data_IF_543416792903
#
_entry.id   IF_543416792903
#
_cell.length_a   1.000
_cell.length_b   1.000
_cell.length_c   1.000
_cell.angle_alpha   90.00
_cell.angle_beta   90.00
_cell.angle_gamma   90.00
#
_symmetry.space_group_name_H-M   'P 1'
#
loop_
_entity.id
_entity.type
_entity.pdbx_description
1 polymer ?
#
# COMPACT_ATOMS: atom_id res chain seq x y z
N UNK A 1 1.61 7.75 2.68
CA UNK A 1 1.66 6.40 3.73
C UNK A 1 2.93 6.01 3.62
N UNK A 2 3.71 5.89 3.21
CA UNK A 2 5.37 5.51 3.96
C UNK A 2 5.83 6.94 4.64
N UNK A 3 5.64 7.72 4.55
CA UNK A 3 6.17 8.75 5.47
C UNK A 3 5.59 8.64 6.71
N UNK A 4 3.98 8.76 6.62
CA UNK A 4 3.02 8.59 8.08
C UNK A 4 3.32 7.18 8.51
N UNK A 5 3.64 6.27 8.00
CA UNK A 5 4.23 5.04 8.85
C UNK A 5 5.79 5.34 9.87
N UNK A 6 6.39 5.75 8.72
CA UNK A 6 7.59 6.01 9.38
C UNK A 6 7.37 7.46 10.47
N UNK A 7 6.84 7.88 10.69
CA UNK A 7 6.60 8.77 11.74
C UNK A 7 5.83 7.86 13.06
N UNK A 8 5.00 6.82 12.78
CA UNK A 8 4.19 6.53 13.82
C UNK A 8 5.19 5.37 14.44
N UNK A 9 5.98 4.65 13.47
CA UNK A 9 7.22 3.84 14.13
C UNK A 9 8.09 4.14 14.82
N UNK A 10 8.30 5.81 14.59
CA UNK A 10 9.48 6.56 15.12
C UNK A 10 9.13 6.90 16.86
N UNK A 11 7.75 7.05 16.89
CA UNK A 11 7.45 7.89 17.93
C UNK A 11 6.84 6.86 18.91
N UNK A 12 5.91 5.85 18.22
CA UNK A 12 5.17 4.65 19.11
C UNK A 12 6.39 3.67 20.04
N UNK A 13 7.05 3.33 19.40
CA UNK A 13 8.42 2.26 18.97
C UNK A 13 9.52 2.86 19.54
N UNK A 14 10.20 3.42 18.39
CA UNK A 14 12.01 3.64 18.50
C UNK A 14 12.22 4.74 19.40
N UNK A 15 11.11 5.36 19.54
CA UNK A 15 11.40 6.75 20.81
C UNK A 15 11.20 5.97 22.15
N UNK A 16 11.02 4.92 22.31
CA UNK A 16 10.97 4.01 23.94
C UNK A 16 12.25 3.86 24.48
N UNK A 17 12.94 4.80 26.10
CA UNK A 17 13.97 4.67 26.23
C UNK A 17 14.63 3.05 26.20
N UNK A 18 14.10 2.15 26.58
CA UNK A 18 15.00 1.16 26.52
C UNK A 18 14.96 0.49 25.38
N UNK A 19 14.40 1.04 24.25
CA UNK A 19 14.61 0.61 22.92
C UNK A 19 15.14 1.10 22.37
N UNK A 20 15.68 2.47 22.62
CA UNK A 20 16.84 3.23 21.78
C UNK A 20 18.17 2.63 22.47
N UNK A 21 17.58 2.55 23.61
CA UNK A 21 19.20 2.23 24.08
C UNK A 21 20.15 0.71 23.28
N UNK A 22 19.00 -0.44 23.40
CA UNK A 22 19.12 -1.59 22.52
C UNK A 22 19.61 -0.95 21.11
N UNK A 23 19.43 0.21 20.21
CA UNK A 23 19.35 0.42 19.34
C UNK A 23 20.74 1.25 19.70
N UNK A 24 21.08 1.86 20.40
CA UNK A 24 22.20 2.74 20.30
C UNK A 24 23.66 1.48 21.09
N UNK A 25 23.35 0.16 21.90
CA UNK A 25 24.17 -0.58 21.44
C UNK A 25 24.17 -1.36 20.35
N UNK A 26 23.26 -1.88 19.15
CA UNK A 26 23.56 -2.64 18.00
C UNK A 26 24.39 -1.55 17.33
N UNK A 27 24.29 -0.11 17.16
CA UNK A 27 24.64 0.66 16.34
C UNK A 27 25.88 0.51 16.87
N UNK A 28 27.03 0.91 17.57
CA UNK A 28 27.72 0.45 18.25
C UNK A 28 28.49 -0.73 17.87
N UNK A 29 27.93 -2.12 18.27
CA UNK A 29 28.29 -3.34 17.39
C UNK A 29 28.60 -3.22 16.16
N UNK A 30 27.41 -3.04 15.50
CA UNK A 30 27.71 -3.04 14.14
C UNK A 30 29.22 -2.07 13.48
N UNK A 31 28.85 -1.08 14.02
CA UNK A 31 29.80 0.08 14.04
C UNK A 31 31.58 -0.56 13.82
N UNK A 32 31.79 -1.50 15.36
CA UNK A 32 33.23 -2.31 15.71
C UNK A 32 33.24 -3.32 14.10
N UNK A 33 32.80 -4.22 13.33
CA UNK A 33 32.60 -4.67 12.55
C UNK A 33 33.20 -3.84 10.86
N UNK A 34 32.41 -2.81 10.76
CA UNK A 34 31.87 -2.41 9.78
C UNK A 34 33.21 -1.32 9.70
N UNK A 35 34.24 -0.72 10.83
CA UNK A 35 35.42 0.08 11.04
C UNK A 35 36.79 -1.30 11.08
N UNK A 36 36.64 -2.35 11.26
CA UNK A 36 37.57 -3.55 11.59
C UNK A 36 37.48 -4.31 10.29
N UNK A 37 38.34 -4.61 9.60
CA UNK A 37 38.46 -5.75 9.03
C UNK A 37 38.65 -6.99 9.32
N UNK A 38 39.37 -6.71 10.73
CA UNK A 38 39.87 -7.73 11.26
C UNK A 38 39.21 -8.54 12.21
N UNK A 39 38.03 -7.81 12.40
CA UNK A 39 36.50 -7.93 13.11
C UNK A 39 35.89 -8.95 12.43
N UNK A 40 35.98 -8.26 11.03
CA UNK A 40 34.82 -8.85 10.16
C UNK A 40 35.45 -10.40 9.70
N UNK A 41 36.35 -10.33 9.42
CA UNK A 41 37.24 -11.79 8.87
C UNK A 41 36.65 -12.67 10.28
N UNK A 42 37.38 -12.12 11.46
CA UNK A 42 36.86 -13.41 12.41
C UNK A 42 35.64 -13.45 12.66
N UNK A 43 34.83 -13.04 12.44
CA UNK A 43 33.39 -13.03 12.38
C UNK A 43 32.84 -14.31 11.39
N UNK A 44 33.34 -13.42 10.42
CA UNK A 44 33.05 -14.66 9.23
C UNK A 44 33.62 -16.18 9.69
N UNK A 45 34.96 -15.97 9.67
CA UNK A 45 35.39 -17.83 10.64
C UNK A 45 34.30 -18.01 11.32
N UNK A 46 34.30 -17.28 12.68
CA UNK A 46 33.09 -18.18 13.45
C UNK A 46 31.91 -18.17 13.30
N UNK A 47 30.77 -17.69 12.17
CA UNK A 47 30.18 -18.16 11.48
C UNK A 47 30.39 -19.45 10.80
N UNK A 48 31.14 -19.64 10.13
CA UNK A 48 31.10 -20.83 9.58
C UNK A 48 31.90 -21.90 10.11
N UNK A 49 32.53 -21.74 11.45
CA UNK A 49 32.48 -22.62 12.53
C UNK A 49 31.00 -23.33 13.30
N UNK A 50 30.63 -22.18 13.05
CA UNK A 50 29.34 -22.53 14.15
C UNK A 50 27.91 -23.01 12.92
N UNK A 51 28.63 -23.69 11.34
CA UNK A 51 27.39 -23.60 10.76
C UNK A 51 26.72 -22.76 10.19
N UNK A 52 26.94 -21.60 10.45
CA UNK A 52 26.01 -20.48 10.26
C UNK A 52 26.07 -20.24 8.95
N UNK A 53 25.22 -19.63 7.87
CA UNK A 53 25.00 -18.50 7.02
C UNK A 53 25.93 -17.76 7.19
N UNK A 54 27.39 -17.05 5.91
CA UNK A 54 28.12 -16.16 6.54
C UNK A 54 27.28 -15.19 5.77
N UNK A 55 26.94 -13.88 6.71
CA UNK A 55 26.56 -12.47 6.91
C UNK A 55 26.70 -11.17 7.21
N UNK A 56 27.03 -10.06 6.45
CA UNK A 56 27.14 -9.42 7.36
C UNK A 56 26.56 -8.29 8.08
N UNK A 57 26.53 -7.69 8.81
CA UNK A 57 25.85 -7.25 9.88
C UNK A 57 25.21 -5.56 8.95
N UNK A 58 24.16 -5.68 8.95
CA UNK A 58 23.42 -4.58 8.27
C UNK A 58 23.51 -2.85 9.17
N UNK A 59 23.73 -2.23 8.51
CA UNK A 59 24.06 -1.20 9.23
C UNK A 59 22.48 0.38 9.30
N UNK A 60 22.32 0.49 10.85
CA UNK A 60 21.08 1.55 10.68
C UNK A 60 21.44 2.85 10.27
N UNK A 61 20.59 3.15 9.26
CA UNK A 61 20.52 4.82 8.62
C UNK A 61 19.33 5.35 9.57
N UNK A 62 19.89 6.24 10.37
CA UNK A 62 18.68 6.94 10.95
C UNK A 62 17.40 7.85 10.70
N UNK A 63 17.70 8.16 9.75
CA UNK A 63 16.79 8.86 8.48
C UNK A 63 15.51 7.82 8.14
N UNK A 64 15.56 6.42 8.61
CA UNK A 64 14.55 5.20 7.73
C UNK A 64 14.58 4.32 8.94
N UNK A 65 13.48 4.18 9.75
CA UNK A 65 13.11 3.18 10.49
C UNK A 65 13.14 1.50 9.75
N UNK A 66 13.33 1.53 8.68
CA UNK A 66 13.45 -0.23 8.41
C UNK A 66 14.85 -0.51 8.34
N UNK A 67 16.29 0.88 7.97
CA UNK A 67 17.41 0.20 8.40
C UNK A 67 17.56 -0.18 10.11
N UNK A 68 16.80 0.31 10.90
CA UNK A 68 16.82 0.23 11.99
C UNK A 68 16.17 -1.60 12.63
N UNK A 69 15.12 -1.90 12.00
CA UNK A 69 14.50 -3.45 11.59
C UNK A 69 15.16 -4.07 11.12
N UNK A 70 16.42 -4.02 10.14
CA UNK A 70 17.17 -4.84 8.98
C UNK A 70 18.47 -4.66 10.09
N UNK A 71 18.87 -3.51 10.80
CA UNK A 71 20.20 -4.06 11.65
C UNK A 71 20.22 -4.88 12.93
N UNK A 72 19.05 -4.89 13.96
CA UNK A 72 18.41 -5.38 14.47
C UNK A 72 17.97 -6.99 14.05
N UNK A 73 17.47 -7.66 13.42
CA UNK A 73 17.35 -8.44 12.51
C UNK A 73 18.35 -9.40 12.35
N UNK A 74 19.56 -8.58 11.31
CA UNK A 74 20.56 -8.76 11.30
C UNK A 74 21.45 -9.54 12.57
N UNK A 75 21.62 -8.46 13.66
CA UNK A 75 22.10 -9.21 14.82
C UNK A 75 21.51 -10.09 15.81
N UNK A 76 20.44 -10.13 15.99
CA UNK A 76 19.55 -11.33 16.38
C UNK A 76 19.77 -12.80 15.18
N UNK A 77 19.98 -12.53 13.64
CA UNK A 77 20.15 -13.65 13.22
C UNK A 77 21.52 -14.39 13.82
N UNK A 78 22.55 -13.60 13.88
CA UNK A 78 24.18 -13.71 14.04
C UNK A 78 24.25 -14.04 15.68
N UNK A 79 23.16 -13.86 16.73
CA UNK A 79 23.72 -13.64 18.14
C UNK A 79 24.25 -14.74 18.81
N UNK A 80 24.55 -15.51 18.05
CA UNK A 80 25.37 -17.01 18.65
C UNK A 80 26.99 -16.73 18.38
N UNK A 81 27.39 -15.96 16.96
CA UNK A 81 28.67 -15.83 16.31
C UNK A 81 28.78 -14.97 16.93
N UNK A 82 28.21 -13.65 17.55
CA UNK A 82 28.37 -12.58 18.22
C UNK A 82 28.68 -12.85 19.47
N UNK A 83 28.02 -13.49 20.35
CA UNK A 83 28.20 -14.09 21.42
C UNK A 83 30.13 -15.03 21.65
N UNK A 84 30.07 -15.60 20.83
CA UNK A 84 31.50 -16.29 20.07
C UNK A 84 32.81 -15.07 20.10
N UNK A 85 32.40 -14.51 19.58
CA UNK A 85 33.31 -13.52 19.23
C UNK A 85 33.24 -12.44 20.65
N UNK A 86 32.21 -11.81 21.47
CA UNK A 86 31.99 -11.05 22.39
C UNK A 86 33.39 -12.22 23.67
N UNK A 87 32.93 -13.28 23.60
CA UNK A 87 33.77 -14.00 25.03
C UNK A 87 35.38 -14.08 24.26
N UNK A 88 35.49 -13.96 23.32
CA UNK A 88 37.19 -14.26 22.59
C UNK A 88 37.73 -13.28 22.87
N UNK A 89 37.15 -12.24 22.91
CA UNK A 89 37.62 -10.62 22.72
C UNK A 89 37.54 -9.90 23.91
N UNK A 90 37.05 -10.24 24.83
CA UNK A 90 36.40 -9.63 26.23
C UNK A 90 35.08 -8.34 25.64
N UNK A 91 34.76 -8.03 24.49
CA UNK A 91 33.40 -7.30 24.48
C UNK A 91 32.30 -7.30 24.88
N UNK A 92 31.37 -5.74 25.55
CA UNK A 92 30.60 -6.39 25.88
C UNK A 92 29.35 -6.65 25.07
N UNK A 93 28.40 -7.40 24.94
CA UNK A 93 27.90 -8.03 24.67
C UNK A 93 25.96 -7.72 25.20
N UNK A 94 25.11 -7.49 24.29
CA UNK A 94 23.69 -7.58 24.68
C UNK A 94 23.60 -9.05 25.85
N UNK A 95 22.60 -7.77 26.72
CA UNK A 95 22.50 -9.46 27.95
C UNK A 95 21.09 -9.66 27.45
N UNK A 96 20.66 -11.07 27.74
CA UNK A 96 19.36 -11.85 27.63
C UNK A 96 18.02 -10.62 27.85
N UNK A 97 17.95 -10.15 28.58
CA UNK A 97 16.54 -9.33 28.78
C UNK A 97 16.47 -8.33 27.53
N UNK A 98 17.74 -7.62 26.56
CA UNK A 98 17.95 -6.98 26.28
C UNK A 98 17.50 -7.18 24.45
N UNK A 99 17.94 -8.80 24.26
CA UNK A 99 17.66 -10.06 23.08
C UNK A 99 16.43 -9.86 23.11
N UNK A 100 15.69 -9.89 24.20
CA UNK A 100 14.46 -10.24 24.57
C UNK A 100 13.54 -9.49 23.64
N UNK A 101 14.19 -7.80 24.48
CA UNK A 101 13.17 -6.74 24.07
C UNK A 101 13.71 -6.51 22.19
N UNK A 102 14.79 -6.83 21.70
CA UNK A 102 15.06 -7.29 20.56
C UNK A 102 14.15 -7.64 19.81
N UNK A 103 14.04 -9.14 20.15
CA UNK A 103 13.15 -10.18 19.31
C UNK A 103 11.35 -10.02 19.91
N UNK A 104 11.11 -9.34 20.66
CA UNK A 104 9.88 -8.33 20.79
C UNK A 104 9.39 -7.25 20.03
N UNK A 105 10.83 -6.21 19.59
CA UNK A 105 10.80 -5.34 18.73
C UNK A 105 10.63 -5.89 16.99
N UNK A 106 11.00 -6.64 16.56
CA UNK A 106 10.97 -7.57 15.55
C UNK A 106 9.71 -7.98 15.62
N UNK A 107 9.25 -8.66 16.21
CA UNK A 107 8.04 -8.96 16.05
C UNK A 107 6.43 -8.09 15.74
N UNK A 108 6.61 -6.92 16.62
CA UNK A 108 6.12 -5.77 16.44
C UNK A 108 6.17 -4.87 15.43
N UNK A 109 7.19 -4.93 14.53
CA UNK A 109 7.71 -4.12 13.68
C UNK A 109 7.41 -4.73 12.48
N UNK A 110 7.70 -6.03 12.44
CA UNK A 110 7.66 -7.02 11.00
C UNK A 110 6.61 -6.83 10.20
N UNK A 111 5.13 -6.82 10.92
CA UNK A 111 3.67 -6.14 10.00
C UNK A 111 4.11 -4.99 9.23
N UNK A 112 4.87 -4.07 10.21
CA UNK A 112 5.47 -2.35 9.64
C UNK A 112 6.01 -2.89 8.14
N UNK A 113 7.16 -3.66 8.56
CA UNK A 113 7.99 -3.74 7.27
C UNK A 113 7.35 -4.32 6.08
N UNK A 114 6.68 -5.34 6.40
CA UNK A 114 6.22 -6.22 5.11
C UNK A 114 5.24 -5.17 4.73
N UNK A 115 4.28 -4.21 5.52
CA UNK A 115 3.37 -3.21 5.13
C UNK A 115 3.97 -2.36 4.17
N UNK A 116 5.29 -1.67 4.30
CA UNK A 116 5.90 -0.40 3.41
C UNK A 116 6.60 -1.36 2.44
N UNK A 117 7.08 -2.47 2.33
CA UNK A 117 7.40 -3.04 1.36
C UNK A 117 6.69 -3.38 0.02
N UNK A 118 5.63 -3.62 0.73
CA UNK A 118 4.31 -3.89 -0.33
C UNK A 118 3.85 -2.56 -0.58
N UNK A 119 3.54 -1.09 -0.07
CA UNK A 119 3.20 -0.03 -0.79
C UNK A 119 4.29 0.64 -1.58
N UNK A 120 5.54 -0.05 -1.58
CA UNK A 120 6.75 0.60 -1.85
C UNK A 120 7.00 -0.15 -3.11
N UNK A 121 6.51 -0.88 -3.56
CA UNK A 121 6.61 -1.85 -5.25
C UNK A 121 5.95 -1.38 -6.03
N UNK A 122 6.16 -1.20 -7.51
CA UNK A 122 6.20 0.01 -8.22
C UNK A 122 4.86 -0.30 -8.78
N UNK A 123 4.09 -1.48 -8.84
CA UNK A 123 2.58 -1.79 -9.14
C UNK A 123 2.00 -1.62 -7.92
N UNK A 124 2.22 -0.81 -6.83
CA UNK A 124 1.58 -0.49 -5.76
C UNK A 124 0.90 0.50 -5.84
N UNK A 125 -0.64 0.84 -5.87
CA UNK A 125 -1.50 2.01 -6.04
C UNK A 125 -2.25 2.67 -5.04
N UNK A 126 -2.64 3.78 -5.21
CA UNK A 126 -3.30 4.26 -3.58
C UNK A 126 -4.75 3.61 -3.57
N UNK A 127 -4.86 2.84 -4.15
CA UNK A 127 -6.06 1.72 -3.81
C UNK A 127 -5.86 0.81 -2.70
N UNK A 128 -4.22 0.35 -2.75
CA UNK A 128 -3.58 -0.60 -1.64
C UNK A 128 -3.96 0.13 -0.27
N UNK A 129 -3.96 1.55 -0.23
CA UNK A 129 -3.51 2.14 1.02
C UNK A 129 -4.71 2.05 1.94
N UNK A 130 -5.80 2.06 1.91
CA UNK A 130 -7.11 1.40 2.74
C UNK A 130 -7.27 -0.30 2.99
N UNK A 131 -6.86 -0.65 2.22
CA UNK A 131 -6.15 -2.81 2.30
C UNK A 131 -5.46 -2.40 3.82
N UNK A 132 -4.60 -2.16 3.29
CA UNK A 132 -3.32 -1.84 4.02
C UNK A 132 -3.52 -1.40 5.44
N UNK A 133 -3.72 -0.29 5.65
CA UNK A 133 -3.89 0.22 6.83
C UNK A 133 -5.16 -0.36 7.50
N UNK A 134 -5.78 -1.11 7.37
CA UNK A 134 -7.19 -1.65 7.86
C UNK A 134 -6.72 -3.02 8.14
N UNK A 135 -5.57 -3.99 7.20
CA UNK A 135 -4.91 -4.97 8.02
C UNK A 135 -3.97 -5.03 9.04
N UNK A 136 -3.47 -3.62 8.99
CA UNK A 136 -2.11 -3.84 9.67
C UNK A 136 -3.14 -2.99 11.36
N UNK A 137 -3.96 -2.26 11.42
CA UNK A 137 -5.05 -2.48 12.15
C UNK A 137 -5.72 -3.50 13.14
N UNK A 138 -6.06 -4.37 12.10
CA UNK A 138 -6.63 -5.62 12.86
C UNK A 138 -5.23 -6.31 13.25
N UNK A 139 -4.30 -6.33 12.36
CA UNK A 139 -3.00 -7.13 12.97
C UNK A 139 -2.66 -6.95 14.47
N UNK A 140 -2.59 -5.55 14.68
CA UNK A 140 -2.16 -4.81 16.12
C UNK A 140 -2.91 -4.98 16.88
N UNK A 141 -4.65 -4.88 16.86
CA UNK A 141 -5.35 -5.52 17.52
C UNK A 141 -5.51 -7.00 17.95
N UNK A 142 -5.02 -7.57 17.47
CA UNK A 142 -4.86 -9.56 17.58
C UNK A 142 -3.78 -9.26 19.09
N UNK A 143 -4.54 -9.38 20.05
CA UNK A 143 -3.98 -9.71 21.78
C UNK A 143 -3.76 -11.15 21.41
N UNK A 144 -2.14 -11.79 21.37
CA UNK A 144 -1.97 -12.84 21.71
C UNK A 144 -1.35 -13.15 23.26
N UNK A 145 -1.30 -14.48 23.85
CA UNK A 145 -1.12 -14.39 25.25
C UNK A 145 0.33 -13.81 25.48
N UNK A 146 1.57 -13.79 24.40
CA UNK A 146 2.62 -13.88 25.13
C UNK A 146 2.87 -12.10 24.94
N UNK A 147 1.97 -11.16 25.09
CA UNK A 147 1.65 -9.59 24.94
C UNK A 147 1.75 -9.47 26.01
N UNK A 148 2.92 -8.99 26.95
CA UNK A 148 3.44 -8.37 27.91
C UNK A 148 4.37 -7.36 27.89
N UNK A 149 4.24 -6.63 29.55
CA UNK A 149 5.22 -5.39 29.39
C UNK A 149 5.75 -4.65 28.55
N UNK A 150 7.01 -4.35 27.96
CA UNK A 150 7.01 -3.40 26.82
C UNK A 150 6.48 -3.92 25.65
N UNK A 151 6.35 -5.07 24.96
CA UNK A 151 5.92 -5.92 23.88
C UNK A 151 4.09 -5.11 23.81
N UNK A 152 3.11 -5.21 24.66
CA UNK A 152 2.14 -4.69 24.82
C UNK A 152 2.13 -3.10 24.75
N UNK A 153 2.65 -2.58 25.27
CA UNK A 153 2.42 -1.36 25.26
C UNK A 153 3.01 -0.67 24.02
N UNK A 154 4.32 -1.17 23.54
CA UNK A 154 4.54 -0.48 22.26
C UNK A 154 3.69 -0.92 21.34
N UNK A 155 2.94 -2.07 21.20
CA UNK A 155 1.99 -2.29 20.13
C UNK A 155 0.64 -1.29 20.62
N UNK A 156 0.12 -1.28 21.77
CA UNK A 156 -0.82 -0.17 22.29
C UNK A 156 -0.34 1.17 20.99
N UNK A 157 0.51 1.62 21.76
CA UNK A 157 1.23 2.57 21.48
C UNK A 157 1.14 2.95 19.96
N UNK A 158 1.55 2.08 19.65
CA UNK A 158 1.77 1.77 17.55
C UNK A 158 0.06 1.70 16.70
N UNK A 159 -0.61 1.19 17.47
CA UNK A 159 -2.18 1.51 17.13
C UNK A 159 -2.89 2.56 17.26
N UNK A 160 -2.63 3.30 18.41
CA UNK A 160 -2.89 4.39 18.78
C UNK A 160 -2.29 5.57 17.94
N UNK A 161 -1.06 5.47 17.83
CA UNK A 161 -0.22 6.54 16.46
C UNK A 161 -0.77 5.94 15.14
N UNK A 162 -1.25 5.27 14.86
CA UNK A 162 -1.43 4.51 13.31
C UNK A 162 -3.31 5.33 13.49
N UNK A 163 -3.91 4.56 14.71
CA UNK A 163 -5.57 5.57 14.21
C UNK A 163 -5.31 6.73 14.18
N UNK A 164 -4.75 7.36 14.96
CA UNK A 164 -4.63 9.15 14.34
C UNK A 164 -4.37 9.49 13.54
N UNK A 165 -3.25 8.86 13.01
CA UNK A 165 -2.36 9.33 11.91
C UNK A 165 -3.36 8.98 10.10
N UNK A 166 -4.06 8.31 10.76
CA UNK A 166 -4.39 7.34 9.25
C UNK A 166 -5.89 7.45 9.58
N UNK A 167 -6.64 8.37 10.95
CA UNK A 167 -7.81 8.44 10.65
C UNK A 167 -8.49 9.19 9.89
N UNK A 168 -7.83 10.36 8.45
CA UNK A 168 -8.73 10.86 7.38
C UNK A 168 -8.80 9.62 6.09
N UNK A 169 -8.18 8.50 6.14
CA UNK A 169 -7.86 7.64 5.16
C UNK A 169 -9.02 7.29 3.96
N UNK A 170 -10.02 6.89 5.28
CA UNK A 170 -11.40 6.69 4.66
C UNK A 170 -12.16 7.83 4.31
N UNK A 171 -11.87 9.07 4.69
CA UNK A 171 -12.66 10.24 4.73
C UNK A 171 -12.03 10.85 3.09
N UNK A 172 -10.80 10.53 2.59
CA UNK A 172 -10.08 11.41 1.79
C UNK A 172 -10.72 10.67 0.19
N UNK A 173 -11.25 11.68 -0.60
CA UNK A 173 -11.79 11.27 -1.90
C UNK A 173 -11.01 10.02 -2.70
N UNK A 174 -10.19 10.71 -2.80
CA UNK A 174 -8.49 10.08 -3.41
C UNK A 174 -8.43 8.11 -3.01
N UNK A 175 -8.13 8.24 -1.86
CA UNK A 175 -8.07 6.62 -1.47
C UNK A 175 -9.20 6.02 -1.55
N UNK A 176 -10.55 6.58 -1.04
CA UNK A 176 -11.78 5.85 -1.45
C UNK A 176 -12.45 5.39 -3.04
N UNK A 177 -12.38 6.55 -3.68
CA UNK A 177 -12.13 6.23 -5.21
C UNK A 177 -11.84 5.21 -5.94
N UNK A 178 -10.11 5.19 -5.47
CA UNK A 178 -9.28 3.95 -5.60
C UNK A 178 -9.30 3.06 -5.25
N UNK A 179 -9.82 2.69 -4.29
CA UNK A 179 -10.11 1.10 -3.11
C UNK A 179 -11.63 0.94 -3.94
N UNK A 180 -12.40 1.39 -4.10
CA UNK A 180 -13.86 1.46 -4.81
C UNK A 180 -13.91 0.57 -6.06
N UNK A 181 -12.92 1.28 -6.74
CA UNK A 181 -12.28 1.31 -8.44
C UNK A 181 -11.74 -0.06 -8.85
N UNK A 182 -11.07 -0.67 -7.84
CA UNK A 182 -10.01 -1.54 -7.24
C UNK A 182 -10.69 -3.60 -7.55
N UNK A 183 -10.76 -4.15 -8.20
CA UNK A 183 -11.82 -5.09 -8.39
C UNK A 183 -10.94 -5.90 -7.64
N UNK A 184 -10.31 -6.21 -7.17
CA UNK A 184 -9.77 -7.21 -5.95
C UNK A 184 -9.77 -6.35 -4.59
N UNK A 185 -10.38 -5.20 -4.34
CA UNK A 185 -10.74 -4.63 -2.84
C UNK A 185 -12.06 -4.58 -2.36
N UNK A 186 -12.94 -3.65 -3.85
CA UNK A 186 -14.22 -3.14 -3.77
C UNK A 186 -14.64 -2.70 -2.48
N UNK A 187 -16.11 -3.46 -2.11
CA UNK A 187 -16.02 -2.97 -1.01
C UNK A 187 -16.48 -3.49 0.20
N UNK A 188 -15.47 -4.39 0.42
CA UNK A 188 -14.90 -5.77 1.21
C UNK A 188 -14.54 -5.35 2.58
N UNK A 189 -13.45 -3.79 2.39
CA UNK A 189 -12.98 -2.97 3.28
C UNK A 189 -13.83 -2.05 3.46
N UNK A 190 -14.96 -1.52 3.50
CA UNK A 190 -15.99 -0.60 3.89
C UNK A 190 -16.91 -1.29 4.91
N UNK A 191 -16.56 -0.02 5.96
CA UNK A 191 -17.82 -0.59 6.23
C UNK A 191 -19.31 -0.01 6.01
N UNK A 192 -20.31 -0.54 6.53
CA UNK A 192 -22.05 -0.08 5.45
C UNK A 192 -22.09 1.19 5.52
N UNK A 193 -21.61 2.24 6.67
CA UNK A 193 -21.98 3.63 6.16
C UNK A 193 -21.50 4.25 4.88
N UNK A 194 -19.79 3.28 5.14
CA UNK A 194 -18.89 4.07 4.33
C UNK A 194 -19.06 3.56 2.72
N UNK A 195 -19.70 2.43 2.45
CA UNK A 195 -20.07 2.17 1.04
C UNK A 195 -21.24 3.09 0.52
N UNK A 196 -22.02 3.30 1.29
CA UNK A 196 -23.41 4.13 0.83
C UNK A 196 -22.39 5.56 0.32
N UNK A 197 -21.87 6.28 0.70
CA UNK A 197 -20.78 7.31 0.45
C UNK A 197 -19.92 6.92 -0.63
N UNK A 198 -19.77 5.86 -0.55
CA UNK A 198 -18.55 5.19 -2.12
C UNK A 198 -19.87 5.51 -3.06
N UNK A 199 -20.58 4.44 -3.23
CA UNK A 199 -21.72 4.71 -4.33
C UNK A 199 -21.86 5.94 -4.82
N UNK A 200 -22.36 6.75 -3.52
CA UNK A 200 -22.61 8.34 -4.04
C UNK A 200 -21.54 8.92 -4.66
N UNK A 201 -20.37 8.72 -4.15
CA UNK A 201 -19.17 9.38 -4.84
C UNK A 201 -18.86 9.13 -6.06
N UNK A 202 -18.74 7.77 -6.28
CA UNK A 202 -18.66 7.78 -7.88
C UNK A 202 -19.69 7.76 -8.58
N UNK A 203 -20.78 7.73 -8.49
CA UNK A 203 -22.14 8.30 -8.77
C UNK A 203 -21.76 9.64 -9.30
N UNK A 204 -21.53 10.70 -8.19
CA UNK A 204 -21.32 11.89 -8.44
C UNK A 204 -20.02 12.58 -9.69
N UNK A 205 -19.02 11.93 -9.58
CA UNK A 205 -18.04 11.73 -10.44
C UNK A 205 -18.23 11.37 -11.95
N UNK A 206 -18.83 10.00 -11.85
CA UNK A 206 -19.65 9.85 -13.58
C UNK A 206 -20.49 10.52 -13.94
N UNK A 207 -21.43 11.25 -13.32
CA UNK A 207 -22.30 12.48 -13.47
C UNK A 207 -21.38 13.69 -14.18
N UNK A 208 -20.59 13.98 -13.36
CA UNK A 208 -19.59 15.74 -13.41
C UNK A 208 -18.60 15.51 -14.79
N UNK A 209 -18.29 14.16 -15.27
CA UNK A 209 -17.08 13.67 -16.46
C UNK A 209 -18.27 13.45 -17.89
N UNK A 210 -19.56 13.21 -16.96
CA UNK A 210 -20.50 13.13 -18.79
C UNK A 210 -20.54 14.59 -18.99
N UNK A 211 -20.69 15.38 -18.27
CA UNK A 211 -21.45 16.65 -18.52
C UNK A 211 -19.78 17.64 -19.21
N UNK A 212 -18.87 17.12 -18.55
CA UNK A 212 -17.63 17.98 -19.41
C UNK A 212 -17.51 17.17 -20.88
N UNK A 213 -17.77 15.90 -21.40
CA UNK A 213 -17.71 15.43 -22.22
C UNK A 213 -19.16 15.57 -23.13
N UNK A 214 -20.23 16.27 -22.92
CA UNK A 214 -20.83 16.67 -23.76
C UNK A 214 -20.78 17.80 -24.08
N UNK A 215 -19.46 19.05 -22.81
CA UNK A 215 -19.64 20.33 -22.95
C UNK A 215 -18.61 20.43 -24.12
N UNK A 216 -17.98 19.50 -24.55
CA UNK A 216 -16.39 20.08 -25.09
C UNK A 216 -17.13 19.68 -26.97
N UNK A 217 -18.01 18.47 -27.46
CA UNK A 217 -18.99 18.44 -28.29
C UNK A 217 -19.51 19.51 -28.88
N UNK A 218 -19.87 20.21 -28.62
CA UNK A 218 -20.91 21.38 -28.85
C UNK A 218 -19.87 22.93 -29.48
N UNK A 219 -18.89 22.76 -29.41
CA UNK A 219 -17.88 24.14 -29.63
C UNK A 219 -17.24 23.72 -31.53
N UNK A 220 -17.92 22.81 -32.07
CA UNK A 220 -17.27 23.01 -33.61
C UNK A 220 -18.55 23.26 -34.41
N UNK A 221 -18.38 24.10 -35.70
CA UNK A 221 -19.29 25.06 -35.89
C UNK A 221 -20.45 24.29 -37.17
N UNK A 222 -21.43 24.70 -37.42
CA UNK A 222 -22.38 23.99 -37.39
C UNK A 222 -22.38 24.20 -39.50
N UNK A 223 -22.22 22.74 -39.47
CA UNK A 223 -21.78 22.29 -41.36
C UNK A 223 -23.43 22.01 -41.86
N UNK A 224 -24.32 22.83 -42.54
CA UNK A 224 -25.65 22.70 -43.32
C UNK A 224 -25.58 21.76 -44.48
N UNK A 225 -26.49 20.80 -44.89
CA UNK A 225 -27.32 20.60 -45.56
C UNK A 225 -26.90 19.21 -46.21
N UNK A 226 -27.24 18.13 -46.65
CA UNK A 226 -28.86 18.02 -47.29
C UNK A 226 -29.98 17.11 -47.09
N UNK A 227 -31.28 17.16 -47.32
CA UNK A 227 -32.06 16.15 -47.35
C UNK A 227 -32.02 15.60 -49.03
N UNK A 228 -32.06 14.18 -48.43
CA UNK A 228 -31.98 13.87 -50.30
C UNK A 228 -32.80 12.16 -49.94
N UNK A 229 -33.90 12.19 -50.16
CA UNK A 229 -34.61 10.87 -50.33
C UNK A 229 -34.67 10.01 -50.85
N UNK A 230 -34.31 9.12 -50.55
CA UNK A 230 -34.18 7.72 -50.96
C UNK A 230 -35.22 6.77 -49.94
N UNK A 231 -36.62 6.38 -50.18
CA UNK A 231 -37.08 5.24 -49.74
C UNK A 231 -36.63 3.68 -49.66
N UNK A 232 -35.40 3.36 -49.31
CA UNK A 232 -35.36 2.07 -49.19
C UNK A 232 -35.91 1.47 -48.48
N UNK A 233 -35.84 -0.19 -48.68
CA UNK A 233 -36.32 -1.15 -47.73
C UNK A 233 -35.42 -0.89 -46.63
N UNK A 234 -34.01 -0.81 -46.81
CA UNK A 234 -33.00 -0.74 -45.47
C UNK A 234 -33.66 0.20 -44.48
N UNK A 235 -33.97 1.66 -44.94
CA UNK A 235 -34.68 2.56 -44.59
C UNK A 235 -35.63 2.26 -43.18
N UNK A 236 -36.77 1.40 -43.95
CA UNK A 236 -37.72 0.85 -43.47
C UNK A 236 -37.19 0.27 -42.38
N UNK A 237 -36.43 -0.87 -42.56
CA UNK A 237 -35.95 -1.90 -41.48
C UNK A 237 -34.89 -1.00 -40.82
N UNK A 238 -34.62 -0.05 -40.37
CA UNK A 238 -34.07 0.74 -39.29
C UNK A 238 -34.91 1.52 -38.80
N UNK A 239 -35.84 1.51 -39.70
CA UNK A 239 -37.20 2.51 -38.48
C UNK A 239 -37.95 1.50 -37.92
N UNK A 240 -38.62 0.63 -38.11
CA UNK A 240 -38.65 -0.41 -37.45
C UNK A 240 -37.86 -1.18 -36.08
N UNK A 241 -36.86 -1.18 -36.82
CA UNK A 241 -35.66 -1.53 -35.41
C UNK A 241 -35.41 0.01 -34.56
N UNK A 242 -35.93 1.16 -34.47
CA UNK A 242 -35.74 1.97 -34.09
C UNK A 242 -37.09 1.92 -33.16
N UNK A 243 -38.04 1.86 -33.86
CA UNK A 243 -39.55 2.09 -33.21
C UNK A 243 -39.87 0.66 -32.31
N UNK A 244 -38.76 -0.43 -32.17
CA UNK A 244 -38.88 -1.68 -31.66
C UNK A 244 -38.08 -1.53 -30.45
N UNK A 245 -36.74 -0.77 -30.68
CA UNK A 245 -35.63 -0.40 -29.10
C UNK A 245 -37.17 0.57 -29.07
N UNK A 246 -37.75 -0.53 -27.61
CA UNK A 246 -38.05 -0.16 -26.31
C UNK A 246 -37.19 1.25 -25.96
N UNK A 247 -37.56 2.67 -26.34
CA UNK A 247 -37.27 3.55 -25.50
C UNK A 247 -37.91 3.74 -24.51
N UNK A 248 -37.91 2.86 -23.51
CA UNK A 248 -37.48 2.96 -22.42
C UNK A 248 -36.32 3.37 -22.54
N UNK A 249 -36.43 4.85 -21.97
CA UNK A 249 -35.33 5.73 -21.45
C UNK A 249 -34.98 4.98 -20.56
N UNK A 250 -34.01 4.14 -20.44
CA UNK A 250 -33.13 3.73 -19.38
C UNK A 250 -32.60 4.84 -19.53
N UNK A 251 -32.95 5.97 -18.07
CA UNK A 251 -32.25 7.28 -17.61
C UNK A 251 -30.91 7.10 -17.86
N UNK A 252 -30.13 8.03 -18.03
CA UNK A 252 -28.49 8.02 -18.22
C UNK A 252 -28.28 7.82 -16.56
N UNK A 253 -28.78 8.32 -15.43
CA UNK A 253 -28.51 8.10 -14.35
C UNK A 253 -28.87 6.64 -14.00
N UNK A 254 -29.64 6.01 -14.31
CA UNK A 254 -30.31 4.40 -14.54
C UNK A 254 -28.95 3.82 -15.12
N UNK A 255 -29.06 4.01 -15.93
CA UNK A 255 -27.52 3.25 -16.30
C UNK A 255 -26.37 3.46 -15.51
N UNK A 256 -26.00 4.46 -14.97
CA UNK A 256 -24.71 5.09 -14.73
C UNK A 256 -24.92 4.32 -13.01
N UNK A 257 -26.08 4.40 -12.46
CA UNK A 257 -26.77 3.60 -11.05
C UNK A 257 -26.34 2.05 -11.41
N UNK A 258 -26.57 1.42 -12.63
CA UNK A 258 -26.40 0.17 -12.76
C UNK A 258 -24.77 -0.07 -13.08
N UNK A 259 -24.33 0.94 -13.47
CA UNK A 259 -22.50 0.51 -13.82
C UNK A 259 -21.77 0.67 -12.27
N UNK A 260 -22.47 1.30 -11.36
CA UNK A 260 -21.81 1.64 -10.03
C UNK A 260 -22.67 0.66 -9.01
N UNK A 261 -23.90 0.00 -9.11
CA UNK A 261 -24.45 -1.10 -8.51
C UNK A 261 -23.97 -2.48 -8.77
N UNK A 262 -23.37 -2.95 -10.08
CA UNK A 262 -23.06 -4.11 -10.18
C UNK A 262 -21.98 -4.56 -9.38
N UNK A 263 -21.85 -5.63 -9.07
CA UNK A 263 -20.77 -6.45 -8.35
C UNK A 263 -20.26 -6.80 -9.52
N UNK A 264 -18.83 -6.25 -9.04
CA UNK A 264 -17.60 -6.49 -10.15
C UNK A 264 -16.91 -7.79 -9.81
N UNK A 265 -17.72 -8.84 -9.80
CA UNK A 265 -17.32 -9.98 -9.66
C UNK A 265 -16.34 -10.78 -10.79
N UNK A 266 -15.05 -10.26 -10.93
CA UNK A 266 -13.94 -11.32 -11.55
C UNK A 266 -13.84 -12.28 -10.58
N UNK A 267 -13.94 -13.56 -11.05
CA UNK A 267 -13.87 -14.40 -9.85
C UNK A 267 -11.78 -14.93 -10.45
N UNK A 268 -11.66 -14.30 -11.88
CA UNK A 268 -10.37 -14.51 -12.28
C UNK A 268 -9.47 -13.60 -11.21
N UNK A 269 -7.88 -13.62 -11.28
CA UNK A 269 -7.23 -12.64 -10.64
C UNK A 269 -6.87 -11.71 -11.87
N UNK A 270 -7.22 -10.47 -12.18
CA UNK A 270 -6.32 -9.84 -12.86
C UNK A 270 -5.06 -9.72 -12.67
N UNK A 271 -3.93 -10.09 -13.35
CA UNK A 271 -2.48 -9.46 -13.15
C UNK A 271 -2.27 -8.23 -12.53
N UNK A 272 -3.11 -7.05 -13.00
CA UNK A 272 -3.32 -5.93 -12.39
C UNK A 272 -4.82 -4.98 -12.48
N UNK A 273 -5.54 -4.17 -11.69
CA UNK A 273 -6.62 -3.26 -11.87
C UNK A 273 -6.66 -2.47 -13.13
N UNK A 274 -5.73 -1.65 -13.66
CA UNK A 274 -5.77 -1.69 -14.96
C UNK A 274 -5.73 -2.40 -16.24
N UNK A 275 -5.33 -3.99 -16.02
CA UNK A 275 -6.11 -4.74 -17.21
C UNK A 275 -7.44 -4.78 -16.99
N UNK A 276 -7.30 -5.28 -15.71
CA UNK A 276 -9.03 -5.23 -15.45
C UNK A 276 -9.85 -4.57 -16.33
N UNK A 277 -9.77 -3.36 -16.00
CA UNK A 277 -10.46 -1.68 -16.61
C UNK A 277 -10.13 -1.87 -17.97
N UNK A 278 -9.48 -2.33 -18.26
CA UNK A 278 -9.12 -2.15 -20.26
C UNK A 278 -10.01 -3.27 -20.91
N UNK A 279 -9.81 -4.67 -20.38
CA UNK A 279 -10.96 -5.66 -20.92
C UNK A 279 -12.59 -5.42 -20.54
N UNK A 280 -13.02 -4.24 -19.45
CA UNK A 280 -14.02 -4.63 -19.22
C UNK A 280 -14.69 -2.72 -20.08
N UNK A 281 -13.37 -2.03 -20.70
CA UNK A 281 -14.16 -0.77 -20.60
C UNK A 281 -15.35 -0.59 -21.78
N UNK A 282 -15.30 -1.27 -22.40
CA UNK A 282 -16.79 -2.05 -23.56
C UNK A 282 -18.18 -2.23 -22.80
N UNK A 283 -17.78 -2.75 -21.58
CA UNK A 283 -19.02 -2.99 -20.84
C UNK A 283 -19.41 -1.43 -19.91
N UNK A 284 -18.04 -1.16 -19.56
CA UNK A 284 -18.26 0.17 -18.01
C UNK A 284 -17.45 1.45 -18.52
N UNK A 285 -17.86 1.75 -19.49
CA UNK A 285 -17.23 3.11 -19.86
C UNK A 285 -16.98 4.05 -19.08
N UNK A 286 -17.74 4.32 -18.48
CA UNK A 286 -17.82 5.66 -17.66
C UNK A 286 -16.93 5.27 -16.52
N UNK A 287 -16.64 3.62 -15.93
CA UNK A 287 -15.81 3.39 -14.75
C UNK A 287 -14.90 3.13 -14.62
N UNK A 288 -14.72 2.82 -16.33
CA UNK A 288 -13.26 2.04 -16.58
C UNK A 288 -12.36 3.72 -16.43
N UNK A 289 -12.69 4.69 -17.16
CA UNK A 289 -12.50 6.13 -17.04
C UNK A 289 -12.16 6.73 -15.92
N UNK A 290 -13.30 6.20 -15.08
CA UNK A 290 -12.54 6.62 -13.78
C UNK A 290 -11.74 5.92 -13.04
N UNK A 291 -11.63 4.71 -13.11
CA UNK A 291 -10.81 3.91 -12.94
C UNK A 291 -9.02 4.28 -13.34
N UNK A 292 -9.26 4.19 -14.26
CA UNK A 292 -7.86 4.84 -15.02
C UNK A 292 -6.91 6.47 -14.69
N UNK A 293 -8.33 6.55 -13.79
CA UNK A 293 -7.59 8.33 -13.31
C UNK A 293 -7.52 8.31 -11.86
N UNK A 294 -8.04 7.24 -10.84
CA UNK A 294 -7.97 7.19 -9.85
C UNK A 294 -6.76 5.98 -9.43
N UNK A 295 -6.67 5.23 -10.23
CA UNK A 295 -5.55 3.65 -10.17
C UNK A 295 -4.46 4.00 -10.61
N UNK A 296 -3.81 5.21 -11.19
CA UNK A 296 -2.91 5.56 -11.78
C UNK A 296 -1.81 6.36 -11.02
N UNK A 297 -2.45 6.89 -9.87
CA UNK A 297 -1.75 7.63 -9.02
C UNK A 297 -0.96 6.80 -7.85
N UNK A 298 0.53 6.78 -7.53
CA UNK A 298 1.48 5.69 -6.81
C UNK A 298 1.03 5.86 -5.63
N UNK A 299 1.12 4.76 -4.64
CA UNK A 299 0.58 4.84 -3.34
C UNK A 299 1.51 5.45 -2.59
N UNK A 300 3.23 6.14 -2.89
CA UNK A 300 4.22 6.65 -2.11
C UNK A 300 4.93 7.34 -3.42
N UNK A 301 5.82 8.00 -2.67
CA UNK A 301 6.70 9.03 -3.46
C UNK A 301 7.96 8.63 -3.44
N UNK A 302 7.93 7.29 -3.29
CA UNK A 302 9.32 6.14 -3.69
C UNK A 302 9.86 6.12 -4.77
N UNK A 303 8.93 6.19 -5.52
CA UNK A 303 9.13 6.23 -7.39
C UNK A 303 9.81 6.81 -7.95
N UNK A 304 10.22 8.50 -7.12
CA UNK A 304 10.43 9.34 -7.84
C UNK A 304 11.95 9.44 -7.57
N UNK A 305 11.60 8.86 -5.95
CA UNK A 305 13.63 8.51 -5.26
C UNK A 305 13.91 7.97 -5.90
N UNK A 306 13.52 6.92 -6.33
CA UNK A 306 14.21 5.71 -7.16
C UNK A 306 15.14 5.70 -8.47
N UNK A 307 13.72 6.84 -9.21
CA UNK A 307 14.14 7.83 -10.39
C UNK A 307 15.77 8.49 -10.07
N UNK A 308 15.73 9.67 -9.04
CA UNK A 308 16.95 10.67 -8.87
C UNK A 308 18.15 9.55 -8.28
N UNK A 309 17.84 8.56 -7.85
CA UNK A 309 18.84 7.81 -7.35
C UNK A 309 19.81 7.19 -8.21
N UNK A 310 18.93 6.18 -9.22
CA UNK A 310 19.28 6.40 -10.62
C UNK A 310 20.10 6.97 -11.40
N UNK A 311 19.57 8.27 -11.37
CA UNK A 311 19.91 9.27 -12.33
C UNK A 311 21.72 9.81 -11.53
N UNK A 312 21.81 9.48 -10.01
CA UNK A 312 22.95 9.89 -9.62
C UNK A 312 24.08 8.96 -9.68
N UNK A 313 23.80 7.79 -10.73
CA UNK A 313 24.71 6.99 -11.01
C UNK A 313 25.67 7.12 -12.16
#
# INVERSE_FOLDING_TARGET
MAHTLQLAVHEAVLSQRSISDCIAFGRKMVGHFKHSQVATRALVDLQTKLGMKPARLQQDVSTRWNSTFYMLRSLLQQKRALAAYGVDHSLPTLNPMQWSLIENMLTILDPCEQLTRDICKATSTTADVIPAVQALKRLLHKTVATDHGVKKTSKTTLLESINTRFNHVDDEPLYFLATILDPRYKDRYFTSATKQQAKKLVLEKMNTQQRQHTHVLTDEPEAETTESGNNSLLDMYAEILEENTDSEVYSEKGHIEMQATLPLSSEEPAETPLEYWRTNKTRFPDLAELARKYLSAPCTSVDSERLFQLLRM
#
